data_IF_020388014575
#
_entry.id   IF_020388014575
#
_cell.length_a   1.000
_cell.length_b   1.000
_cell.length_c   1.000
_cell.angle_alpha   90.00
_cell.angle_beta   90.00
_cell.angle_gamma   90.00
#
_symmetry.space_group_name_H-M   'P 1'
#
loop_
_entity.id
_entity.type
_entity.pdbx_description
1 polymer ?
#
# COMPACT_ATOMS: atom_id res chain seq x y z
N UNK A 1 -14.57 -27.11 18.58
CA UNK A 1 -16.01 -26.85 18.12
C UNK A 1 -15.82 -24.86 17.84
N UNK A 2 -15.90 -24.73 16.57
CA UNK A 2 -15.39 -23.57 16.41
C UNK A 2 -17.07 -22.39 16.74
N UNK A 3 -16.52 -21.23 17.33
CA UNK A 3 -17.16 -20.37 17.61
C UNK A 3 -17.12 -19.23 16.37
N UNK A 4 -18.59 -18.96 16.02
CA UNK A 4 -19.00 -17.67 14.69
C UNK A 4 -19.32 -17.17 15.44
N UNK A 5 -18.51 -15.97 15.80
CA UNK A 5 -18.96 -14.20 15.67
C UNK A 5 -20.03 -13.53 14.49
N UNK A 6 -21.09 -12.89 15.15
CA UNK A 6 -21.93 -12.51 13.88
C UNK A 6 -21.68 -11.28 14.32
N UNK A 7 -22.17 -10.16 13.14
CA UNK A 7 -21.78 -8.61 12.68
C UNK A 7 -22.66 -8.26 14.45
N UNK A 8 -23.95 -8.69 14.78
CA UNK A 8 -24.78 -8.21 15.59
C UNK A 8 -24.22 -7.94 17.15
N UNK A 9 -23.62 -9.46 17.19
CA UNK A 9 -22.74 -9.31 18.04
C UNK A 9 -21.43 -8.38 19.16
N UNK A 10 -21.45 -7.41 18.20
CA UNK A 10 -19.81 -6.61 18.03
C UNK A 10 -20.84 -5.23 17.83
N UNK A 11 -21.92 -4.94 18.88
CA UNK A 11 -22.83 -3.34 18.38
C UNK A 11 -21.91 -2.67 19.08
N UNK A 12 -21.90 -3.35 20.67
CA UNK A 12 -21.35 -2.76 21.68
C UNK A 12 -19.59 -2.29 21.40
N UNK A 13 -19.11 -3.17 20.69
CA UNK A 13 -17.64 -3.04 20.40
C UNK A 13 -17.46 -2.08 19.19
N UNK A 14 -18.34 -2.24 18.33
CA UNK A 14 -18.33 -1.21 17.09
C UNK A 14 -18.85 0.05 17.96
N UNK A 15 -19.48 0.44 19.03
CA UNK A 15 -19.75 1.62 19.43
C UNK A 15 -19.04 2.37 20.70
N UNK A 16 -17.89 1.22 20.92
CA UNK A 16 -16.58 1.65 21.73
C UNK A 16 -15.57 2.30 20.41
N UNK A 17 -15.69 1.72 19.29
CA UNK A 17 -14.46 2.18 18.41
C UNK A 17 -14.89 3.34 17.42
N UNK A 18 -16.22 3.37 17.21
CA UNK A 18 -16.54 4.82 16.61
C UNK A 18 -16.10 6.55 16.79
N UNK A 19 -16.19 6.35 18.14
CA UNK A 19 -15.67 7.68 18.61
C UNK A 19 -14.38 8.13 18.65
N UNK A 20 -13.32 6.82 18.26
CA UNK A 20 -11.75 6.77 17.86
C UNK A 20 -11.67 6.88 16.75
N UNK A 21 -11.86 6.45 15.46
CA UNK A 21 -12.31 6.06 14.35
C UNK A 21 -12.71 7.75 14.02
N UNK A 22 -13.70 8.33 14.14
CA UNK A 22 -13.87 9.46 14.14
C UNK A 22 -12.80 11.03 14.79
N UNK A 23 -12.94 11.08 15.82
CA UNK A 23 -11.18 11.63 16.42
C UNK A 23 -9.75 11.64 15.33
N UNK A 24 -9.65 10.10 14.79
CA UNK A 24 -8.33 9.57 14.04
C UNK A 24 -9.18 10.57 12.99
N UNK A 25 -10.29 10.33 11.91
CA UNK A 25 -10.21 11.15 10.83
C UNK A 25 -10.55 12.49 10.83
N UNK A 26 -10.67 13.18 12.44
CA UNK A 26 -11.00 14.63 12.22
C UNK A 26 -9.44 15.43 12.51
N UNK A 27 -8.55 14.49 13.05
CA UNK A 27 -7.16 14.72 13.11
C UNK A 27 -6.12 14.16 12.25
N UNK A 28 -5.94 13.68 11.28
CA UNK A 28 -5.22 12.59 10.26
C UNK A 28 -3.62 13.40 10.15
N UNK A 29 -2.58 12.29 10.34
CA UNK A 29 -1.67 12.42 10.10
C UNK A 29 -0.90 11.81 9.16
N UNK A 30 -0.02 12.07 8.41
CA UNK A 30 0.77 11.54 7.26
C UNK A 30 2.26 10.81 7.35
N UNK A 31 2.80 9.88 6.96
CA UNK A 31 3.50 9.30 7.23
C UNK A 31 3.93 8.42 8.17
N UNK A 32 5.59 7.94 8.75
CA UNK A 32 6.04 7.14 9.74
C UNK A 32 5.44 7.32 11.20
N UNK A 33 5.59 9.19 11.06
CA UNK A 33 5.38 9.74 12.64
C UNK A 33 4.51 10.17 12.91
N UNK A 34 3.95 9.74 13.99
CA UNK A 34 1.90 9.81 13.82
C UNK A 34 1.64 9.77 15.27
N UNK A 35 2.38 10.52 16.01
CA UNK A 35 2.30 11.01 17.84
C UNK A 35 0.82 11.24 18.12
N UNK A 36 -0.20 11.93 17.43
CA UNK A 36 -1.41 11.81 18.09
C UNK A 36 -2.87 10.64 17.50
N UNK A 37 -2.18 9.90 16.27
CA UNK A 37 -2.53 8.78 15.79
C UNK A 37 -2.44 7.76 16.85
N UNK A 38 -1.11 7.67 17.58
CA UNK A 38 -0.34 6.73 18.33
C UNK A 38 -1.24 6.77 19.93
N UNK A 39 -0.81 8.02 20.18
CA UNK A 39 -1.66 8.77 21.74
C UNK A 39 -3.39 7.94 21.70
N UNK A 40 -4.16 8.02 20.54
CA UNK A 40 -5.66 7.92 20.65
C UNK A 40 -5.50 6.41 20.78
N UNK A 41 -4.96 5.59 20.12
CA UNK A 41 -4.86 4.11 19.82
C UNK A 41 -4.80 3.41 21.52
N UNK A 42 -3.44 4.07 21.90
CA UNK A 42 -2.76 3.82 23.18
C UNK A 42 -3.96 4.26 24.31
N UNK A 43 -4.76 5.31 24.05
CA UNK A 43 -5.85 5.55 25.30
C UNK A 43 -7.34 4.33 24.76
N UNK A 44 -7.31 4.22 23.49
CA UNK A 44 -8.43 3.05 23.41
C UNK A 44 -7.93 1.61 23.90
N UNK A 45 -6.28 1.19 23.99
CA UNK A 45 -5.86 -0.22 23.89
C UNK A 45 -6.10 0.05 25.83
N UNK A 46 -5.39 1.14 26.49
CA UNK A 46 -5.69 1.33 27.83
C UNK A 46 -7.08 0.88 28.48
N UNK A 47 -8.14 1.33 27.56
CA UNK A 47 -9.43 1.06 28.28
C UNK A 47 -10.16 -0.53 28.15
N UNK A 48 -8.89 -1.07 27.43
CA UNK A 48 -9.19 -2.83 26.93
C UNK A 48 -8.00 -3.46 28.05
N UNK A 49 -9.02 -4.71 28.32
CA UNK A 49 -8.11 -5.75 28.92
C UNK A 49 -6.68 -6.36 28.25
N UNK A 50 -5.76 -5.66 27.73
CA UNK A 50 -5.02 -6.12 26.42
C UNK A 50 -3.71 -6.62 27.39
N UNK A 51 -3.20 -7.79 27.31
CA UNK A 51 -1.81 -8.51 27.87
C UNK A 51 -0.74 -7.80 27.88
N UNK A 52 -0.19 -7.34 26.68
CA UNK A 52 0.84 -6.20 26.37
C UNK A 52 0.44 -5.08 25.38
N UNK A 53 1.56 -4.52 25.88
CA UNK A 53 1.76 -3.35 24.23
C UNK A 53 2.79 -2.66 24.42
N UNK A 54 3.14 -2.69 22.98
CA UNK A 54 4.64 -2.40 22.45
C UNK A 54 4.64 -1.31 21.83
N UNK A 55 5.27 -0.10 21.57
CA UNK A 55 5.40 0.88 20.67
C UNK A 55 6.35 1.54 20.21
N UNK A 56 6.52 1.43 19.50
CA UNK A 56 8.02 2.40 18.33
C UNK A 56 8.57 0.90 17.70
N UNK A 57 7.64 -0.31 17.30
CA UNK A 57 8.12 -1.05 16.78
C UNK A 57 8.56 -0.26 14.77
N UNK A 58 9.30 -0.49 14.19
CA UNK A 58 10.09 -0.63 13.06
C UNK A 58 11.06 0.89 13.40
N UNK A 59 11.17 0.87 14.70
CA UNK A 59 12.56 1.90 14.77
C UNK A 59 12.40 3.44 15.51
N UNK A 60 13.18 3.75 16.09
CA UNK A 60 13.34 5.27 15.98
C UNK A 60 12.03 6.39 16.18
N UNK A 61 11.51 6.57 14.75
CA UNK A 61 10.49 7.81 14.29
C UNK A 61 9.52 7.65 13.61
N UNK A 62 9.22 6.01 14.11
CA UNK A 62 8.38 5.18 13.59
C UNK A 62 7.23 4.85 14.71
N UNK A 63 6.14 4.92 14.38
CA UNK A 63 4.47 5.09 14.92
C UNK A 63 4.24 3.81 15.07
N UNK A 64 4.92 2.27 15.51
CA UNK A 64 4.02 1.28 15.47
C UNK A 64 3.90 0.76 16.53
N UNK A 65 2.67 0.38 16.61
CA UNK A 65 2.13 -0.33 17.67
C UNK A 65 1.52 -1.80 18.10
N UNK A 66 2.32 -2.69 19.06
CA UNK A 66 1.55 -3.82 18.57
C UNK A 66 0.90 -4.34 19.97
N UNK A 67 -0.52 -4.73 19.96
CA UNK A 67 -0.88 -5.27 21.19
C UNK A 67 -1.26 -6.82 21.22
N UNK A 68 -1.10 -7.23 22.68
CA UNK A 68 -0.94 -8.42 22.43
C UNK A 68 -2.10 -8.89 23.03
N UNK A 69 -2.99 -9.90 22.78
CA UNK A 69 -4.13 -10.80 23.33
C UNK A 69 -4.25 -12.34 23.52
N UNK A 70 -3.86 -12.73 24.88
CA UNK A 70 -3.53 -14.54 24.63
C UNK A 70 -4.69 -14.88 24.76
N UNK A 71 -5.36 -15.70 24.32
CA UNK A 71 -6.20 -16.71 24.61
C UNK A 71 -6.22 -17.77 26.20
N UNK A 72 -7.22 -18.33 26.47
CA UNK A 72 -7.09 -19.29 27.67
C UNK A 72 -6.34 -21.05 27.28
N UNK A 73 -6.36 -21.06 25.79
CA UNK A 73 -6.45 -22.35 25.43
C UNK A 73 -4.94 -22.24 23.89
N UNK A 74 -3.67 -23.12 23.73
CA UNK A 74 -2.81 -23.18 23.23
C UNK A 74 -3.43 -23.11 21.83
N UNK A 75 -2.34 -22.35 20.76
CA UNK A 75 -2.92 -22.06 19.24
C UNK A 75 -2.08 -22.06 18.61
N UNK A 76 -2.57 -21.49 17.57
CA UNK A 76 -1.37 -20.40 16.80
C UNK A 76 -1.33 -18.69 17.16
N UNK A 77 -0.37 -18.27 16.44
CA UNK A 77 0.09 -16.86 16.91
C UNK A 77 -0.44 -16.15 15.64
N UNK A 78 -1.23 -15.52 15.56
CA UNK A 78 -2.22 -14.70 14.34
C UNK A 78 -1.94 -13.02 14.28
N UNK A 79 -1.44 -12.84 13.46
CA UNK A 79 -1.85 -11.29 13.65
C UNK A 79 -2.45 -10.62 12.37
N UNK A 80 -3.40 -9.42 13.26
CA UNK A 80 -4.52 -8.62 12.24
C UNK A 80 -3.78 -7.44 12.43
N UNK A 81 -3.52 -6.89 11.34
CA UNK A 81 -3.35 -5.82 10.90
C UNK A 81 -4.24 -4.61 10.24
N UNK A 82 -3.91 -3.60 10.87
CA UNK A 82 -4.82 -1.85 10.60
C UNK A 82 -3.71 -0.94 10.27
N UNK A 83 -3.20 -0.57 8.60
CA UNK A 83 -2.86 0.69 8.58
C UNK A 83 -3.45 2.18 9.67
N UNK A 84 -2.80 2.96 9.50
CA UNK A 84 -3.18 4.25 10.33
C UNK A 84 -2.39 5.30 9.84
N UNK A 85 -2.10 5.70 8.76
CA UNK A 85 -1.42 6.89 8.11
C UNK A 85 -2.94 7.41 7.23
N UNK A 86 -2.38 8.79 7.03
CA UNK A 86 -3.46 9.43 6.01
C UNK A 86 -2.98 10.12 4.57
N UNK A 87 -3.23 10.33 3.73
CA UNK A 87 -3.29 11.42 2.42
C UNK A 87 -3.11 12.56 2.37
N UNK A 88 -2.00 13.20 1.66
CA UNK A 88 -2.39 14.61 1.71
C UNK A 88 -3.40 15.15 0.54
N UNK A 89 -4.66 15.05 0.87
CA UNK A 89 -5.74 15.39 0.46
C UNK A 89 -6.49 16.27 1.30
N UNK A 90 -7.40 17.71 0.48
CA UNK A 90 -7.76 18.33 0.89
C UNK A 90 -9.91 17.50 1.28
N UNK A 91 -10.14 17.33 1.98
CA UNK A 91 -11.14 17.09 2.62
C UNK A 91 -12.43 17.86 1.98
N UNK A 92 -12.95 17.21 1.52
CA UNK A 92 -14.80 18.19 1.05
C UNK A 92 -15.72 16.74 1.00
N UNK A 93 -15.58 16.22 2.32
CA UNK A 93 -17.04 15.58 3.08
C UNK A 93 -17.88 15.97 3.64
N UNK A 94 -17.95 17.44 4.38
CA UNK A 94 -18.92 17.54 4.56
C UNK A 94 -19.61 17.05 6.14
N UNK A 95 -18.79 16.28 6.18
CA UNK A 95 -19.11 15.45 7.77
C UNK A 95 -18.51 16.36 8.90
N UNK A 96 -19.61 16.01 10.05
CA UNK A 96 -19.20 16.54 11.69
C UNK A 96 -17.89 15.73 12.01
N UNK A 97 -17.27 14.89 11.44
CA UNK A 97 -16.09 14.52 12.02
C UNK A 97 -14.78 15.00 10.90
N UNK A 98 -15.36 15.48 9.92
CA UNK A 98 -14.00 16.09 8.71
C UNK A 98 -13.34 16.74 9.31
N UNK A 99 -12.06 16.20 8.81
CA UNK A 99 -10.35 16.90 8.96
C UNK A 99 -10.62 18.12 8.97
N UNK A 100 -9.96 18.41 10.62
CA UNK A 100 -9.20 19.68 11.06
C UNK A 100 -8.02 20.36 10.66
N UNK A 101 -7.61 19.66 9.95
CA UNK A 101 -6.59 19.19 9.34
C UNK A 101 -6.14 19.68 7.85
N UNK A 102 -5.80 21.41 7.56
CA UNK A 102 -5.78 21.72 5.65
C UNK A 102 -4.94 20.41 5.04
N UNK A 103 -5.46 19.85 3.94
CA UNK A 103 -4.29 19.52 2.72
C UNK A 103 -4.62 18.35 3.73
N UNK A 104 -5.04 17.38 4.69
CA UNK A 104 -4.76 16.03 5.18
C UNK A 104 -6.26 15.64 5.12
N UNK A 105 -6.44 13.85 4.86
CA UNK A 105 -7.60 13.21 4.98
C UNK A 105 -7.41 12.09 5.04
N UNK A 106 -8.04 10.97 5.78
CA UNK A 106 -8.27 9.80 6.06
C UNK A 106 -9.22 9.50 4.72
N UNK A 107 -8.17 9.48 3.16
CA UNK A 107 -9.09 8.63 2.21
C UNK A 107 -9.36 7.85 1.92
N UNK A 108 -8.03 6.88 2.70
CA UNK A 108 -8.35 5.84 1.83
C UNK A 108 -8.59 4.89 3.03
N UNK A 109 -9.33 5.34 4.22
CA UNK A 109 -10.40 4.40 4.98
C UNK A 109 -9.38 4.21 5.96
N UNK A 110 -8.02 4.48 6.43
CA UNK A 110 -7.07 3.66 7.70
C UNK A 110 -7.71 3.98 8.86
N UNK A 111 -8.45 5.12 9.03
CA UNK A 111 -9.60 5.62 10.55
C UNK A 111 -10.23 4.40 10.54
N UNK A 112 -10.71 3.61 9.70
CA UNK A 112 -11.95 2.28 9.42
C UNK A 112 -11.23 1.33 9.91
N UNK A 113 -9.79 1.19 9.45
CA UNK A 113 -9.28 -0.35 9.28
C UNK A 113 -8.87 0.00 10.83
N UNK A 114 -8.16 0.77 11.30
CA UNK A 114 -7.87 0.56 12.79
C UNK A 114 -9.18 0.15 13.81
N UNK A 115 -10.39 1.52 13.83
CA UNK A 115 -11.36 0.95 14.41
C UNK A 115 -11.96 -0.24 14.41
N UNK A 116 -11.63 -1.04 13.06
CA UNK A 116 -12.41 -2.65 13.10
C UNK A 116 -11.36 -3.01 13.78
N UNK A 117 -9.79 -2.65 13.89
CA UNK A 117 -9.05 -3.83 14.81
C UNK A 117 -9.31 -3.63 16.08
N UNK A 118 -9.93 -2.23 16.63
CA UNK A 118 -10.40 -1.76 17.78
C UNK A 118 -11.64 -2.84 18.26
N UNK A 119 -12.61 -2.54 17.59
CA UNK A 119 -13.39 -3.58 17.99
C UNK A 119 -13.18 -5.00 18.16
N UNK A 120 -12.51 -5.67 17.10
CA UNK A 120 -11.78 -7.04 17.63
C UNK A 120 -11.32 -7.20 19.08
N UNK A 121 -10.50 -6.10 19.24
CA UNK A 121 -9.71 -6.15 20.39
C UNK A 121 -10.63 -6.02 21.80
N UNK A 122 -11.70 -5.09 21.82
CA UNK A 122 -12.80 -5.17 22.91
C UNK A 122 -13.51 -6.00 22.59
N UNK A 123 -13.95 -7.20 21.76
CA UNK A 123 -14.68 -8.24 21.92
C UNK A 123 -13.70 -9.10 22.69
N UNK A 124 -12.42 -9.61 21.83
CA UNK A 124 -11.76 -10.42 22.22
C UNK A 124 -11.21 -10.62 23.71
N UNK A 125 -11.08 -9.22 24.08
CA UNK A 125 -10.94 -8.78 25.65
C UNK A 125 -11.45 -9.46 26.56
N UNK A 126 -12.72 -9.51 25.80
CA UNK A 126 -14.01 -9.78 27.21
C UNK A 126 -14.12 -11.29 26.93
N UNK A 127 -14.01 -11.82 25.74
CA UNK A 127 -14.19 -13.21 25.22
C UNK A 127 -13.22 -14.02 25.02
N UNK A 128 -11.83 -14.30 26.38
CA UNK A 128 -10.79 -15.32 26.26
C UNK A 128 -10.60 -16.59 25.96
N UNK A 129 -11.94 -17.22 25.77
CA UNK A 129 -11.76 -18.45 25.54
C UNK A 129 -11.93 -18.91 23.74
N UNK A 130 -10.94 -18.62 23.52
CA UNK A 130 -9.94 -18.53 22.16
C UNK A 130 -9.00 -19.71 22.38
N UNK A 131 -8.42 -20.02 21.23
CA UNK A 131 -6.86 -21.03 21.31
C UNK A 131 -5.85 -19.68 20.29
N UNK A 132 -5.19 -19.87 21.07
CA UNK A 132 -3.78 -19.18 20.60
C UNK A 132 -3.50 -17.50 21.47
N UNK A 133 -2.90 -16.93 20.19
CA UNK A 133 -2.62 -15.83 20.36
C UNK A 133 -2.84 -14.46 19.13
N UNK A 134 -4.00 -13.52 19.59
CA UNK A 134 -3.75 -12.48 18.59
C UNK A 134 -2.92 -11.30 19.20
N UNK A 135 -2.07 -11.07 17.58
CA UNK A 135 -0.78 -9.48 17.76
C UNK A 135 -1.83 -8.81 16.98
N UNK A 136 -2.01 -7.94 18.07
CA UNK A 136 -2.67 -6.33 16.63
C UNK A 136 -1.69 -5.63 16.62
N UNK A 137 -1.66 -5.35 15.30
CA UNK A 137 -0.58 -4.25 14.70
C UNK A 137 -1.04 -3.33 14.10
N UNK A 138 -1.11 -2.12 14.38
CA UNK A 138 -1.09 -0.81 14.05
C UNK A 138 -0.19 -0.38 13.39
N UNK A 139 -0.21 0.01 12.01
CA UNK A 139 1.16 0.35 11.18
C UNK A 139 0.85 1.74 11.17
N UNK A 140 1.96 2.63 10.73
CA UNK A 140 1.73 3.67 10.23
C UNK A 140 2.68 3.62 8.89
N UNK A 141 2.32 4.68 7.73
CA UNK A 141 2.87 5.00 6.47
C UNK A 141 2.44 3.82 5.40
N UNK A 142 1.32 3.43 5.19
CA UNK A 142 1.32 2.82 3.98
C UNK A 142 1.70 3.78 2.67
N UNK A 143 1.32 4.41 3.06
CA UNK A 143 0.57 5.79 1.80
C UNK A 143 2.20 6.19 1.24
N UNK A 144 3.05 5.04 1.05
CA UNK A 144 4.22 5.32 0.04
C UNK A 144 6.09 5.72 1.16
N UNK A 145 5.40 5.48 2.10
CA UNK A 145 6.47 5.45 3.59
C UNK A 145 6.95 3.83 3.43
N UNK A 146 6.33 2.94 3.41
CA UNK A 146 6.92 1.85 3.80
C UNK A 146 6.63 1.30 4.96
N UNK A 147 5.83 1.60 5.80
CA UNK A 147 5.96 1.32 7.14
C UNK A 147 6.33 -0.09 7.84
N UNK A 148 5.33 -1.23 6.82
CA UNK A 148 5.74 -2.19 7.46
C UNK A 148 6.59 -3.19 7.11
N UNK A 149 7.62 -2.51 5.91
CA UNK A 149 8.99 -2.84 5.68
C UNK A 149 9.92 -2.53 7.20
N UNK A 150 10.07 -1.02 7.54
CA UNK A 150 10.61 -0.66 8.85
C UNK A 150 10.17 -2.00 9.91
N UNK A 151 8.67 -1.80 9.79
CA UNK A 151 8.59 -3.18 11.49
C UNK A 151 8.96 -4.49 11.16
N UNK A 152 8.87 -5.12 9.87
CA UNK A 152 9.37 -6.36 9.91
C UNK A 152 10.93 -6.20 9.90
N UNK A 153 11.69 -5.11 9.33
CA UNK A 153 13.62 -4.85 9.81
C UNK A 153 13.65 -4.61 11.05
N UNK A 154 12.74 -4.58 12.01
CA UNK A 154 12.77 -4.10 13.26
C UNK A 154 12.52 -5.90 14.13
N UNK A 155 11.96 -6.38 13.46
CA UNK A 155 11.60 -7.59 14.00
C UNK A 155 10.78 -8.06 14.14
N UNK A 156 9.49 -7.55 13.80
CA UNK A 156 7.96 -8.21 14.10
C UNK A 156 7.61 -9.36 14.08
N UNK A 157 8.01 -10.14 13.49
CA UNK A 157 7.74 -11.63 13.60
C UNK A 157 8.54 -12.25 14.52
N UNK A 158 9.57 -12.20 14.77
CA UNK A 158 10.65 -12.46 15.58
C UNK A 158 10.52 -12.78 16.99
N UNK A 159 10.05 -11.14 17.47
CA UNK A 159 10.03 -10.57 18.92
C UNK A 159 8.20 -11.09 18.92
N UNK A 160 7.75 -11.47 18.57
CA UNK A 160 6.10 -11.68 18.60
C UNK A 160 5.60 -12.77 18.14
N UNK A 161 6.17 -13.91 17.54
CA UNK A 161 6.07 -16.01 17.42
C UNK A 161 5.03 -15.02 16.18
N UNK A 162 4.88 -14.32 15.22
CA UNK A 162 3.34 -14.19 14.09
C UNK A 162 4.05 -15.11 13.23
N UNK A 163 2.52 -16.42 13.61
CA UNK A 163 2.50 -17.86 12.13
C UNK A 163 1.88 -17.17 11.14
N UNK A 164 1.32 -16.61 10.96
CA UNK A 164 0.14 -15.80 10.07
C UNK A 164 -0.54 -14.55 10.12
N UNK A 165 -0.22 -13.86 8.97
CA UNK A 165 -0.86 -12.35 9.01
C UNK A 165 -2.24 -12.13 7.95
N UNK A 166 -2.91 -11.28 8.78
CA UNK A 166 -4.10 -10.99 8.23
C UNK A 166 -4.43 -9.29 8.06
N UNK A 167 -5.47 -9.06 7.20
CA UNK A 167 -5.38 -7.96 7.29
C UNK A 167 -7.01 -7.12 5.92
N UNK A 168 -8.03 -6.33 6.67
CA UNK A 168 -8.50 -6.03 5.50
C UNK A 168 -8.31 -4.51 5.41
N UNK A 169 -8.91 -4.06 3.82
CA UNK A 169 -9.21 -3.31 3.47
C UNK A 169 -10.19 -2.66 3.04
N UNK A 170 -11.07 -1.45 3.06
CA UNK A 170 -12.13 -0.84 2.92
C UNK A 170 -12.14 -0.51 1.21
N UNK A 171 -13.09 -1.53 0.18
CA UNK A 171 -13.31 -0.81 -0.90
C UNK A 171 -15.04 -0.19 -0.83
N UNK A 172 -15.05 0.60 -1.96
CA UNK A 172 -16.14 1.35 -2.54
C UNK A 172 -16.89 0.39 -3.43
N UNK A 173 -16.00 -0.48 -4.42
CA UNK A 173 -16.44 -0.92 -5.55
C UNK A 173 -17.44 -2.17 -5.19
N UNK A 174 -17.12 -2.53 -3.95
CA UNK A 174 -17.82 -3.74 -3.14
C UNK A 174 -18.81 -3.43 -2.32
N UNK A 175 -20.20 -3.59 -2.72
CA UNK A 175 -21.21 -3.24 -2.21
C UNK A 175 -21.51 -3.59 -0.36
N UNK A 176 -21.58 -2.43 0.73
CA UNK A 176 -22.27 -2.80 2.05
C UNK A 176 -22.34 -3.99 2.30
N UNK A 177 -21.69 -4.73 3.36
CA UNK A 177 -21.99 -5.56 3.70
C UNK A 177 -21.25 -6.98 3.49
N UNK A 178 -20.57 -6.80 1.89
CA UNK A 178 -19.79 -7.78 1.61
C UNK A 178 -18.57 -7.89 1.69
N UNK A 179 -17.99 -9.28 1.52
CA UNK A 179 -16.99 -8.98 1.30
C UNK A 179 -16.00 -9.60 0.18
N UNK A 180 -14.65 -9.63 0.18
CA UNK A 180 -14.07 -10.34 -1.30
C UNK A 180 -12.90 -10.41 -1.45
N UNK A 181 -12.55 -11.88 -1.99
CA UNK A 181 -11.47 -12.77 -1.66
C UNK A 181 -10.62 -12.54 -2.74
N UNK A 182 -9.30 -12.54 -2.86
CA UNK A 182 -8.41 -13.16 -4.17
C UNK A 182 -7.24 -13.67 -3.73
N UNK A 183 -7.09 -15.04 -4.27
CA UNK A 183 -5.88 -15.52 -4.22
C UNK A 183 -4.95 -15.84 -5.10
N UNK A 184 -3.59 -15.88 -4.81
CA UNK A 184 -2.43 -15.57 -5.42
C UNK A 184 -1.97 -13.78 -5.54
N UNK A 185 -1.48 -13.55 -6.22
CA UNK A 185 -0.78 -12.23 -6.49
C UNK A 185 -2.55 -11.13 -6.25
N UNK A 186 -2.70 -10.70 -5.54
CA UNK A 186 -3.52 -9.79 -4.96
C UNK A 186 -3.64 -8.08 -5.98
N UNK A 187 -2.47 -7.85 -5.41
CA UNK A 187 -2.24 -6.29 -6.39
C UNK A 187 -0.61 -6.57 -6.43
N UNK A 188 -0.12 -5.29 -7.40
CA UNK A 188 1.24 -5.36 -8.33
C UNK A 188 2.12 -4.70 -7.28
N UNK A 189 3.58 -5.04 -7.77
CA UNK A 189 4.03 -4.04 -6.68
C UNK A 189 4.47 -2.70 -7.53
N UNK A 190 5.31 -1.68 -6.71
CA UNK A 190 5.13 -0.37 -6.93
C UNK A 190 6.36 -0.21 -7.17
N UNK A 191 7.34 0.57 -8.21
CA UNK A 191 8.44 0.77 -8.61
C UNK A 191 8.29 2.03 -9.09
N UNK A 192 9.54 2.46 -9.09
CA UNK A 192 9.77 4.18 -9.51
C UNK A 192 10.95 3.66 -10.23
N UNK A 193 10.72 4.41 -11.25
CA UNK A 193 12.29 4.92 -12.37
C UNK A 193 12.61 6.82 -12.63
N UNK A 194 13.83 6.45 -12.36
CA UNK A 194 14.24 7.67 -13.51
C UNK A 194 15.39 7.86 -14.54
N UNK A 195 15.62 8.16 -15.68
CA UNK A 195 16.36 7.96 -16.41
C UNK A 195 16.90 9.76 -16.88
N UNK A 196 18.14 9.68 -16.48
CA UNK A 196 19.09 11.28 -16.75
C UNK A 196 19.65 10.93 -18.30
N UNK A 197 18.98 11.71 -19.37
CA UNK A 197 20.03 11.54 -20.87
C UNK A 197 21.41 12.65 -20.41
N UNK A 198 22.48 12.81 -20.03
CA UNK A 198 23.36 13.91 -20.11
C UNK A 198 23.98 14.28 -21.11
N UNK A 199 24.07 15.24 -21.95
CA UNK A 199 24.10 15.36 -23.20
C UNK A 199 25.21 16.44 -23.78
N UNK A 200 25.49 17.49 -24.50
CA UNK A 200 25.86 18.40 -24.66
C UNK A 200 24.77 19.36 -25.09
N UNK A 201 24.51 20.39 -24.65
CA UNK A 201 24.15 21.41 -24.91
C UNK A 201 24.49 22.07 -25.93
N UNK A 202 23.80 23.46 -26.65
CA UNK A 202 24.19 24.09 -27.38
C UNK A 202 23.42 24.94 -28.30
N UNK A 203 23.44 25.76 -28.78
CA UNK A 203 22.92 26.75 -29.53
C UNK A 203 21.57 25.81 -30.87
N UNK A 204 20.44 26.29 -30.69
CA UNK A 204 19.50 24.98 -31.62
C UNK A 204 19.66 25.43 -33.08
N UNK A 205 20.07 26.10 -33.48
CA UNK A 205 20.66 26.48 -35.29
C UNK A 205 21.79 25.76 -35.30
N UNK A 206 22.88 25.43 -34.81
CA UNK A 206 24.08 24.29 -34.59
C UNK A 206 23.90 22.86 -34.32
N UNK A 207 22.84 22.67 -34.11
CA UNK A 207 22.28 21.17 -33.61
C UNK A 207 24.00 19.91 -33.79
N UNK A 208 24.20 20.51 -34.91
CA UNK A 208 25.54 19.43 -34.95
C UNK A 208 26.66 19.47 -34.06
N UNK A 209 26.88 20.18 -33.53
CA UNK A 209 27.83 20.37 -32.26
C UNK A 209 27.26 20.09 -30.88
N UNK A 210 26.49 19.53 -31.02
CA UNK A 210 25.58 19.05 -29.62
C UNK A 210 25.22 17.96 -29.33
N UNK A 211 24.87 17.24 -29.01
CA UNK A 211 24.69 15.81 -28.23
C UNK A 211 23.14 16.11 -27.61
N UNK A 212 21.99 16.01 -28.63
CA UNK A 212 20.47 16.59 -27.81
C UNK A 212 20.04 15.66 -26.80
N UNK A 213 19.90 15.89 -25.84
CA UNK A 213 19.29 14.73 -24.61
C UNK A 213 17.64 14.87 -25.14
N UNK A 214 17.13 16.21 -25.38
CA UNK A 214 16.03 16.14 -26.07
C UNK A 214 15.53 14.89 -26.70
N UNK A 215 15.88 14.62 -28.07
CA UNK A 215 15.69 13.91 -29.23
C UNK A 215 16.22 12.29 -28.29
N UNK A 216 17.25 12.40 -27.61
CA UNK A 216 17.45 10.78 -26.71
C UNK A 216 16.08 10.64 -26.57
N UNK A 217 15.95 11.57 -25.16
CA UNK A 217 14.58 11.17 -24.02
C UNK A 217 13.47 11.10 -25.11
N UNK A 218 13.06 11.69 -25.93
CA UNK A 218 11.71 11.70 -26.91
C UNK A 218 11.50 9.95 -27.37
N UNK A 219 12.68 9.36 -27.59
CA UNK A 219 13.60 7.95 -28.24
C UNK A 219 13.24 7.05 -27.38
N UNK A 220 13.32 7.66 -25.93
CA UNK A 220 13.57 6.42 -24.61
C UNK A 220 12.14 6.09 -24.22
N UNK A 221 11.15 7.10 -24.72
CA UNK A 221 10.00 7.16 -24.26
C UNK A 221 9.07 6.51 -24.97
N UNK A 222 9.46 6.22 -26.76
CA UNK A 222 8.95 4.97 -27.56
C UNK A 222 9.24 3.75 -27.30
N UNK A 223 10.69 4.07 -27.16
CA UNK A 223 11.51 2.38 -26.79
C UNK A 223 10.82 1.54 -25.74
N UNK A 224 10.98 2.44 -24.48
CA UNK A 224 10.54 1.69 -23.48
C UNK A 224 8.91 1.36 -23.06
N UNK A 225 8.29 1.75 -24.01
CA UNK A 225 6.91 1.01 -24.70
C UNK A 225 7.02 -0.30 -25.18
N UNK A 226 8.17 -0.78 -25.92
CA UNK A 226 8.38 -1.89 -26.26
C UNK A 226 8.71 -3.26 -25.44
N UNK A 227 9.60 -2.87 -24.26
CA UNK A 227 9.60 -3.74 -22.97
C UNK A 227 8.20 -4.89 -22.85
N UNK A 228 6.85 -4.34 -22.40
CA UNK A 228 5.43 -4.94 -22.29
C UNK A 228 5.28 -5.61 -23.44
N UNK A 229 5.44 -4.78 -24.60
CA UNK A 229 4.66 -5.34 -25.93
C UNK A 229 5.47 -6.01 -26.64
N UNK A 230 6.69 -6.22 -26.33
CA UNK A 230 7.42 -7.08 -27.01
C UNK A 230 8.45 -8.25 -26.36
N UNK A 231 9.05 -7.71 -24.97
CA UNK A 231 9.69 -8.91 -24.28
C UNK A 231 9.14 -9.79 -22.79
N UNK A 232 7.42 -8.57 -22.49
CA UNK A 232 7.19 -9.51 -21.57
C UNK A 232 5.66 -10.61 -22.14
N UNK A 233 5.64 -11.52 -21.56
CA UNK A 233 4.57 -12.73 -21.85
C UNK A 233 3.54 -12.09 -21.97
N UNK A 234 2.73 -12.21 -23.07
CA UNK A 234 1.06 -11.70 -23.14
C UNK A 234 0.43 -12.02 -21.93
N UNK A 235 0.63 -13.30 -21.25
CA UNK A 235 0.16 -13.87 -20.36
C UNK A 235 0.34 -12.83 -18.72
N UNK A 236 1.09 -12.25 -18.90
CA UNK A 236 1.86 -11.96 -17.60
C UNK A 236 1.23 -10.26 -17.59
N UNK A 237 0.66 -9.75 -16.38
CA UNK A 237 0.50 -8.66 -16.75
C UNK A 237 1.66 -7.50 -15.60
N UNK A 238 1.97 -6.35 -16.75
CA UNK A 238 2.74 -5.68 -16.82
C UNK A 238 2.07 -4.18 -17.28
N UNK A 239 2.95 -3.25 -16.21
CA UNK A 239 2.73 -1.27 -16.77
C UNK A 239 4.25 -0.76 -16.48
N UNK A 240 4.78 -0.11 -17.63
CA UNK A 240 5.43 0.74 -17.92
C UNK A 240 5.33 2.22 -18.32
N UNK A 241 4.68 2.97 -17.14
CA UNK A 241 4.72 4.22 -17.78
C UNK A 241 5.63 5.44 -17.25
N UNK A 242 6.01 5.91 -18.86
CA UNK A 242 6.54 7.18 -18.18
C UNK A 242 5.70 8.22 -18.13
N UNK A 243 6.23 9.23 -16.57
CA UNK A 243 4.95 10.02 -16.36
C UNK A 243 5.49 11.29 -16.58
N UNK A 244 6.64 11.80 -16.35
CA UNK A 244 7.09 12.97 -16.62
C UNK A 244 8.39 13.17 -17.45
N UNK A 245 8.73 13.98 -18.29
CA UNK A 245 9.48 14.33 -19.05
C UNK A 245 10.23 16.10 -18.70
N UNK A 246 11.21 15.68 -19.10
CA UNK A 246 11.87 17.74 -17.98
C UNK A 246 13.21 17.87 -18.94
N UNK A 247 13.24 18.95 -19.79
CA UNK A 247 14.48 19.38 -20.44
C UNK A 247 14.26 20.69 -20.66
N UNK A 248 15.29 21.36 -20.63
CA UNK A 248 15.40 22.92 -20.86
C UNK A 248 14.47 23.92 -20.40
N UNK A 249 14.18 25.08 -20.92
CA UNK A 249 13.57 25.33 -20.33
C UNK A 249 12.54 26.36 -21.30
N UNK A 250 10.90 27.01 -20.63
CA UNK A 250 9.91 27.69 -21.39
C UNK A 250 10.61 28.65 -22.62
N UNK A 251 11.21 29.39 -21.98
CA UNK A 251 11.93 30.68 -22.58
C UNK A 251 13.22 30.71 -23.76
N UNK A 252 13.88 28.89 -23.07
CA UNK A 252 14.66 29.06 -23.88
C UNK A 252 14.96 28.61 -24.85
N UNK A 253 13.86 28.72 -26.08
CA UNK A 253 13.38 28.23 -27.42
C UNK A 253 14.43 27.84 -28.59
N UNK A 254 15.72 28.85 -28.39
CA UNK A 254 16.97 28.61 -29.05
C UNK A 254 17.86 27.43 -28.41
N UNK A 255 17.94 26.93 -26.75
CA UNK A 255 18.71 26.44 -26.66
C UNK A 255 18.24 25.24 -26.19
N UNK A 256 19.45 24.20 -26.77
CA UNK A 256 19.40 22.81 -26.71
C UNK A 256 20.14 22.16 -25.08
N UNK A 257 19.39 21.80 -24.49
CA UNK A 257 19.76 21.98 -22.86
C UNK A 257 20.93 20.73 -22.51
N UNK A 258 21.83 20.59 -21.41
CA UNK A 258 22.62 19.98 -20.90
C UNK A 258 21.78 18.27 -20.53
N UNK A 259 20.99 18.18 -20.32
CA UNK A 259 20.43 16.80 -19.73
C UNK A 259 19.07 17.04 -20.55
N UNK A 260 18.14 15.82 -20.24
CA UNK A 260 16.91 15.28 -19.95
C UNK A 260 16.63 14.06 -19.37
N UNK A 261 15.57 14.69 -18.27
CA UNK A 261 15.19 13.44 -17.62
C UNK A 261 13.96 12.67 -17.75
N UNK A 262 13.63 11.60 -17.63
CA UNK A 262 12.35 10.94 -17.79
C UNK A 262 12.18 10.33 -16.27
N UNK A 263 10.71 10.22 -15.57
CA UNK A 263 9.98 9.68 -14.36
C UNK A 263 9.24 8.98 -14.56
N UNK A 264 9.29 7.70 -14.20
CA UNK A 264 7.73 6.38 -14.19
C UNK A 264 7.90 5.64 -13.59
N UNK A 265 7.02 4.59 -13.40
CA UNK A 265 6.35 3.81 -12.58
C UNK A 265 6.19 2.37 -13.57
N UNK A 266 7.07 1.71 -12.74
CA UNK A 266 6.35 0.23 -13.32
C UNK A 266 5.73 -0.70 -11.81
N UNK A 267 4.94 -1.37 -12.99
CA UNK A 267 3.71 -2.23 -12.21
C UNK A 267 3.81 -3.77 -12.78
N UNK A 268 4.31 -5.07 -11.54
CA UNK A 268 4.00 -6.35 -12.06
C UNK A 268 3.35 -7.29 -10.74
N UNK A 269 3.89 -8.41 -11.04
CA UNK A 269 3.01 -9.18 -10.24
C UNK A 269 4.03 -10.02 -9.73
N UNK A 270 4.58 -10.79 -10.92
CA UNK A 270 5.83 -12.11 -10.61
C UNK A 270 7.10 -11.09 -10.80
N UNK A 271 7.77 -11.90 -9.80
CA UNK A 271 9.30 -11.01 -9.87
C UNK A 271 10.23 -11.70 -10.67
N UNK A 272 10.50 -12.09 -11.69
CA UNK A 272 10.84 -12.15 -12.68
C UNK A 272 11.12 -11.25 -14.24
N UNK A 273 9.07 -11.09 -14.28
CA UNK A 273 8.90 -9.88 -15.17
C UNK A 273 9.60 -8.83 -14.66
N UNK A 274 9.26 -8.60 -13.17
CA UNK A 274 9.96 -7.10 -12.45
C UNK A 274 11.28 -7.26 -13.05
N UNK A 275 12.19 -8.40 -12.95
CA UNK A 275 13.57 -8.23 -13.33
C UNK A 275 13.72 -7.99 -14.44
N UNK A 276 13.24 -8.64 -15.62
CA UNK A 276 13.12 -8.55 -16.76
C UNK A 276 12.78 -7.14 -16.97
N UNK A 277 11.91 -6.37 -16.51
CA UNK A 277 11.67 -4.58 -17.02
C UNK A 277 12.92 -4.17 -16.93
N UNK A 278 13.62 -4.35 -15.33
CA UNK A 278 14.44 -3.43 -14.97
C UNK A 278 15.53 -3.56 -15.62
N UNK A 279 16.19 -4.61 -16.23
CA UNK A 279 17.02 -5.04 -17.00
C UNK A 279 16.86 -4.50 -18.58
N UNK A 280 15.53 -4.38 -19.03
CA UNK A 280 15.58 -3.92 -20.19
C UNK A 280 15.82 -2.93 -20.12
N UNK A 281 15.21 -1.71 -19.06
CA UNK A 281 15.27 -0.50 -19.42
C UNK A 281 16.49 -0.20 -19.54
N UNK A 282 17.56 -0.70 -18.54
CA UNK A 282 19.06 -0.27 -18.65
C UNK A 282 19.15 -0.37 -20.07
N UNK A 283 19.07 -1.20 -20.87
CA UNK A 283 19.62 -1.93 -22.24
C UNK A 283 18.93 -1.22 -23.30
N UNK A 284 17.91 -0.37 -22.72
CA UNK A 284 17.43 0.39 -23.46
C UNK A 284 17.84 1.86 -23.18
N UNK A 285 18.02 2.51 -22.47
CA UNK A 285 18.62 3.55 -22.01
C UNK A 285 19.95 3.80 -22.38
N UNK A 286 20.82 2.53 -22.55
CA UNK A 286 22.49 2.68 -22.85
C UNK A 286 22.42 2.69 -24.29
N UNK A 287 21.62 1.71 -25.05
CA UNK A 287 21.40 1.93 -26.18
C UNK A 287 21.28 3.24 -27.30
N UNK A 288 20.02 3.83 -26.80
CA UNK A 288 19.52 5.31 -27.01
C UNK A 288 20.96 6.22 -26.63
N UNK A 289 21.49 6.48 -25.81
CA UNK A 289 22.67 7.13 -25.49
C UNK A 289 24.01 6.78 -26.22
N UNK A 290 24.01 5.28 -26.71
CA UNK A 290 25.00 5.55 -27.34
C UNK A 290 25.14 5.82 -28.78
N UNK A 291 23.53 5.90 -29.25
CA UNK A 291 23.31 6.13 -30.58
C UNK A 291 23.24 7.84 -30.57
N UNK A 292 23.21 8.62 -29.32
CA UNK A 292 23.36 9.87 -29.45
C UNK A 292 24.44 10.34 -28.96
N UNK A 293 25.34 9.39 -28.84
CA UNK A 293 26.80 9.61 -28.17
C UNK A 293 26.85 10.51 -26.84
N UNK A 294 25.97 9.91 -26.27
CA UNK A 294 25.87 10.17 -24.71
C UNK A 294 26.30 9.22 -23.25
N UNK A 295 26.08 10.04 -22.10
CA UNK A 295 25.61 8.69 -21.38
C UNK A 295 24.65 9.10 -20.55
N UNK A 296 23.85 7.61 -20.58
CA UNK A 296 22.48 7.47 -19.54
C UNK A 296 22.80 7.20 -17.70
N UNK A 297 22.18 8.09 -16.91
CA UNK A 297 22.04 7.46 -15.68
C UNK A 297 20.66 6.99 -15.29
N UNK A 298 20.42 5.65 -14.77
CA UNK A 298 19.33 5.08 -14.99
C UNK A 298 19.35 4.26 -13.63
N UNK A 299 18.07 4.93 -12.42
CA UNK A 299 17.84 4.68 -11.42
C UNK A 299 16.47 3.96 -11.37
N UNK A 300 16.68 2.87 -11.21
CA UNK A 300 14.95 2.08 -10.86
C UNK A 300 15.17 1.63 -9.10
N UNK A 301 14.29 1.73 -8.46
CA UNK A 301 13.82 1.98 -7.64
C UNK A 301 12.52 0.83 -6.82
N UNK A 302 13.11 -0.10 -6.35
CA UNK A 302 11.81 -1.12 -6.29
C UNK A 302 10.95 -0.84 -4.37
N UNK A 303 9.58 0.06 -4.24
CA UNK A 303 9.55 0.22 -3.44
C UNK A 303 8.59 -0.65 -2.59
N UNK A 304 7.52 -1.39 -3.42
CA UNK A 304 6.90 -2.28 -2.55
C UNK A 304 6.45 -3.35 -3.20
N UNK A 305 7.10 -4.97 -2.32
CA UNK A 305 7.06 -5.67 -3.36
C UNK A 305 4.97 -6.26 -3.82
N UNK A 306 5.07 -6.85 -4.85
CA UNK A 306 4.05 -7.63 -5.02
C UNK A 306 3.26 -8.42 -3.87
N UNK A 307 2.04 -8.07 -3.51
CA UNK A 307 1.20 -8.33 -2.57
C UNK A 307 0.58 -10.48 -3.42
N UNK A 308 1.19 -10.77 -2.41
CA UNK A 308 0.85 -12.22 -2.39
C UNK A 308 -0.21 -12.99 -1.41
N UNK A 309 -1.49 -13.02 -1.58
CA UNK A 309 -2.35 -13.96 -0.76
C UNK A 309 -1.73 -15.13 -0.58
N UNK A 310 -2.01 -16.09 -0.04
CA UNK A 310 -1.72 -17.38 0.37
C UNK A 310 -2.81 -17.82 -0.01
N UNK A 311 -2.86 -19.12 -0.96
CA UNK A 311 -4.02 -19.63 -1.29
C UNK A 311 -5.02 -20.28 -0.33
N UNK A 312 -4.03 -21.01 0.53
CA UNK A 312 -4.38 -22.01 1.39
C UNK A 312 -5.62 -21.04 2.73
N UNK A 313 -4.54 -20.48 3.05
CA UNK A 313 -5.28 -19.22 3.98
C UNK A 313 -6.36 -18.34 3.54
N UNK A 314 -5.76 -18.04 2.39
CA UNK A 314 -7.38 -17.13 1.88
C UNK A 314 -8.60 -18.19 1.87
N UNK A 315 -8.39 -19.25 1.51
CA UNK A 315 -9.58 -20.56 1.61
C UNK A 315 -10.13 -20.57 2.99
N UNK A 316 -9.34 -20.63 4.35
CA UNK A 316 -9.24 -20.37 5.11
C UNK A 316 -10.57 -19.49 5.90
N UNK A 317 -9.71 -17.85 5.27
CA UNK A 317 -10.47 -16.83 5.95
C UNK A 317 -11.79 -16.80 5.10
N UNK A 318 -11.88 -16.98 3.98
CA UNK A 318 -13.26 -17.44 2.89
C UNK A 318 -13.90 -17.79 3.48
N UNK A 319 -13.53 -19.33 4.02
CA UNK A 319 -14.34 -20.19 4.63
C UNK A 319 -15.07 -19.95 5.91
N UNK A 320 -14.42 -19.28 6.95
CA UNK A 320 -14.90 -18.25 7.86
C UNK A 320 -16.11 -17.54 7.59
N UNK A 321 -15.89 -16.52 6.73
CA UNK A 321 -16.54 -15.42 6.37
C UNK A 321 -17.66 -16.32 5.86
N UNK A 322 -18.22 -17.17 4.99
CA UNK A 322 -19.33 -17.45 4.35
C UNK A 322 -19.89 -17.92 5.51
N UNK A 323 -18.74 -18.86 6.57
CA UNK A 323 -20.44 -19.37 7.85
C UNK A 323 -20.72 -17.89 8.84
N UNK A 324 -19.70 -16.90 8.69
CA UNK A 324 -20.38 -15.71 9.28
C UNK A 324 -21.57 -14.68 8.85
N UNK A 325 -21.33 -14.61 7.89
CA UNK A 325 -21.88 -13.22 6.72
C UNK A 325 -22.94 -13.89 5.90
N UNK A 326 -22.73 -15.38 5.07
CA UNK A 326 -23.57 -16.35 4.79
C UNK A 326 -22.74 -16.13 3.51
N UNK A 327 -22.79 -17.27 2.30
CA UNK A 327 -21.71 -17.48 1.26
C UNK A 327 -22.59 -16.30 -0.19
N UNK A 328 -23.49 -15.50 0.21
CA UNK A 328 -24.01 -14.65 -0.81
C UNK A 328 -23.59 -13.33 -0.70
N UNK A 329 -22.68 -12.92 0.65
CA UNK A 329 -22.37 -12.10 1.12
C UNK A 329 -20.43 -11.86 0.81
N UNK A 330 -20.21 -13.55 0.35
CA UNK A 330 -18.65 -13.21 0.29
C UNK A 330 -18.31 -13.72 -1.50
N UNK A 331 -17.68 -12.86 -2.07
CA UNK A 331 -17.75 -12.84 -3.44
C UNK A 331 -16.00 -12.75 -4.07
N UNK A 332 -15.78 -13.44 -5.40
CA UNK A 332 -14.69 -13.30 -5.72
C UNK A 332 -14.37 -11.98 -6.01
N UNK A 333 -13.02 -11.50 -6.33
CA UNK A 333 -12.43 -10.03 -6.25
C UNK A 333 -11.61 -10.20 -7.26
N UNK A 334 -10.60 -8.85 -8.39
CA UNK A 334 -9.96 -8.93 -9.01
C UNK A 334 -8.71 -8.58 -8.62
N UNK A 335 -7.69 -9.00 -9.20
CA UNK A 335 -6.03 -8.43 -9.34
C UNK A 335 -5.82 -6.76 -9.43
N UNK A 336 -5.75 -6.07 -8.60
CA UNK A 336 -5.70 -4.32 -8.48
C UNK A 336 -3.91 -3.96 -8.99
N UNK A 337 -4.16 -3.49 -9.79
CA UNK A 337 -2.48 -2.49 -9.54
C UNK A 337 -1.91 -1.62 -9.06
N UNK A 338 -2.78 -1.39 -8.20
CA UNK A 338 -1.98 -0.60 -6.67
C UNK A 338 -1.38 -1.24 -5.85
N UNK A 339 -0.03 -0.70 -5.45
CA UNK A 339 0.78 -1.33 -4.18
C UNK A 339 0.26 -1.03 -2.93
N UNK A 340 0.86 -2.38 -2.28
CA UNK A 340 0.15 -2.25 -0.63
C UNK A 340 1.66 -2.81 -0.06
N UNK A 341 2.09 -2.05 1.36
CA UNK A 341 3.13 -2.22 1.68
C UNK A 341 2.54 -3.46 2.66
N UNK A 342 1.92 -4.10 3.11
CA UNK A 342 0.77 -5.26 3.72
C UNK A 342 2.12 -6.33 3.11
N UNK A 343 2.19 -6.28 1.74
CA UNK A 343 3.34 -7.46 1.48
C UNK A 343 4.57 -7.86 2.05
N UNK A 344 5.29 -6.71 2.43
CA UNK A 344 6.37 -7.31 3.41
C UNK A 344 6.19 -8.19 4.22
N UNK A 345 4.95 -8.17 5.16
CA UNK A 345 4.53 -8.72 6.19
C UNK A 345 4.07 -10.43 5.40
N UNK A 346 3.16 -10.14 4.50
CA UNK A 346 3.32 -11.46 3.46
C UNK A 346 4.09 -12.07 3.24
N UNK A 347 5.28 -11.55 2.90
CA UNK A 347 6.68 -12.32 2.05
C UNK A 347 7.77 -12.83 3.44
N UNK A 348 7.05 -13.33 4.66
CA UNK A 348 7.64 -13.23 6.06
C UNK A 348 6.56 -14.56 6.43
N UNK A 349 5.64 -14.56 6.30
CA UNK A 349 4.70 -15.21 6.86
C UNK A 349 3.05 -15.39 6.38
N UNK A 350 2.33 -16.56 5.65
CA UNK A 350 1.22 -16.46 5.08
C UNK A 350 0.20 -16.17 5.84
N UNK A 351 -1.23 -15.64 4.87
CA UNK A 351 -1.88 -14.87 5.38
C UNK A 351 -2.58 -14.35 3.95
N UNK A 352 -3.34 -13.34 4.14
CA UNK A 352 -4.27 -12.87 2.93
C UNK A 352 -4.40 -11.28 3.68
N UNK A 353 -4.70 -10.50 2.82
CA UNK A 353 -5.79 -8.99 2.52
C UNK A 353 -6.93 -9.15 1.84
N UNK A 354 -7.79 -8.88 2.53
CA UNK A 354 -9.11 -9.30 1.99
C UNK A 354 -10.03 -7.78 1.87
N UNK A 355 -10.87 -7.43 0.57
CA UNK A 355 -11.81 -6.63 0.85
C UNK A 355 -12.92 -6.60 1.78
N UNK A 356 -13.23 -5.30 2.31
CA UNK A 356 -14.60 -4.84 2.94
C UNK A 356 -15.34 -4.28 1.53
N UNK A 357 -16.58 -4.39 1.75
CA UNK A 357 -17.25 -3.76 0.90
C UNK A 357 -17.71 -1.96 2.11
N UNK A 358 -17.59 -1.28 1.62
CA UNK A 358 -18.09 0.18 2.54
C UNK A 358 -18.87 0.93 1.29
N UNK A 359 -19.59 0.24 0.17
CA UNK A 359 -20.57 0.74 -0.16
C UNK A 359 -20.51 1.83 -1.58
N UNK A 360 -21.19 2.45 -2.03
CA UNK A 360 -20.64 3.75 -2.81
C UNK A 360 -20.69 5.06 -2.09
N UNK A 361 -19.18 5.12 -2.20
CA UNK A 361 -18.89 6.36 -1.56
C UNK A 361 -18.85 7.32 -2.43
N UNK A 362 -19.64 7.96 -2.53
CA UNK A 362 -19.52 9.39 -3.73
C UNK A 362 -18.04 9.87 -3.95
N UNK A 363 -17.54 8.78 -4.58
CA UNK A 363 -15.99 9.31 -5.14
C UNK A 363 -15.68 10.74 -5.92
N UNK A 364 -15.13 11.62 -4.57
CA UNK A 364 -15.09 12.98 -5.15
C UNK A 364 -13.73 13.02 -6.89
N UNK A 365 -13.11 11.88 -6.71
CA UNK A 365 -12.23 11.23 -7.56
C UNK A 365 -12.64 11.09 -9.22
N UNK A 366 -13.78 11.04 -9.53
CA UNK A 366 -14.47 11.22 -10.72
C UNK A 366 -14.29 12.19 -11.66
N UNK A 367 -13.90 13.76 -11.31
CA UNK A 367 -14.13 14.81 -12.13
C UNK A 367 -12.59 15.53 -12.19
N UNK A 368 -11.47 15.06 -11.76
CA UNK A 368 -10.26 15.57 -12.19
C UNK A 368 -9.10 14.53 -12.62
N UNK A 369 -9.52 13.48 -13.78
CA UNK A 369 -8.39 13.29 -14.89
C UNK A 369 -9.46 13.19 -15.92
N UNK A 370 -9.58 14.28 -16.88
CA UNK A 370 -9.55 14.69 -17.81
C UNK A 370 -8.59 15.11 -18.87
#
# INVERSE_FOLDING_TARGET
MTIVIHPEDLSEDAAFAVPVREALHSDPEIGLHLPKTEARILAALKALKIDDVHTNIGGGAVSGIVAILRGTKPGRTIALRADTDALPIEEKTGKDYASRTPGRMHACGHDGHTAALLTVLSYLSRHRDFAGTLIAVFQPGEEGFAGSRYMIEDGLVEKFGIEEFYALHGDASVDLGKVAFFPGYAMANADAFEIVFEGKGGHGSKPQLTHDPVVAASEAVLALQTIVSRNVNPDDAAVVSVCSIEAGTREGTSVIPQSATLRGTVRTYEKDVQDLIELRMHEIANGIAVMFGMNPTVTYNRLYPALYNDPERTAEARSLAETALGKENVIDFHRIPGGEDFAFMLQKRPGCIFRLGIGECQMIFRRNCS
#
